data_IF_516017879535
#
_entry.id   IF_516017879535
#
_cell.length_a   1.000
_cell.length_b   1.000
_cell.length_c   1.000
_cell.angle_alpha   90.00
_cell.angle_beta   90.00
_cell.angle_gamma   90.00
#
_symmetry.space_group_name_H-M   'P 1'
#
loop_
_entity.id
_entity.type
_entity.pdbx_description
1 polymer ?
#
# COMPACT_ATOMS: atom_id res chain seq x y z
N UNK A 1 -43.81 5.56 2.99
CA UNK A 1 -42.55 6.01 2.13
C UNK A 1 -41.62 5.20 2.48
N UNK A 2 -41.52 3.96 2.12
CA UNK A 2 -40.58 3.22 2.96
C UNK A 2 -38.78 3.70 1.77
N UNK A 3 -38.13 4.27 2.75
CA UNK A 3 -36.68 4.53 2.23
C UNK A 3 -36.48 3.67 2.96
N UNK A 4 -36.36 2.42 1.93
CA UNK A 4 -35.08 1.43 1.85
C UNK A 4 -33.37 1.81 1.50
N UNK A 5 -32.46 2.54 2.12
CA UNK A 5 -31.65 2.73 1.84
C UNK A 5 -30.81 1.22 1.37
N UNK A 6 -30.83 1.81 -0.04
CA UNK A 6 -29.79 0.43 -1.12
C UNK A 6 -28.47 0.42 -0.43
N UNK A 7 -28.58 -0.50 -0.06
CA UNK A 7 -27.24 -1.24 0.84
C UNK A 7 -25.94 -1.39 -0.03
N UNK A 8 -24.52 -0.38 0.17
CA UNK A 8 -23.37 -0.45 -0.81
C UNK A 8 -22.46 -0.70 0.32
N UNK A 9 -21.73 -1.79 -0.55
CA UNK A 9 -20.78 -2.48 -0.05
C UNK A 9 -19.39 -1.30 0.01
N UNK A 10 -18.80 -1.48 1.49
CA UNK A 10 -17.79 -0.63 1.85
C UNK A 10 -16.43 -1.40 1.02
N UNK A 11 -15.27 -1.07 0.07
CA UNK A 11 -14.58 -1.76 -0.64
C UNK A 11 -13.33 -0.65 -0.53
N UNK A 12 -12.08 -1.53 -0.55
CA UNK A 12 -10.65 -0.95 -0.39
C UNK A 12 -9.96 -1.13 -1.85
N UNK A 13 -9.37 -0.54 -2.25
CA UNK A 13 -8.35 -0.64 -3.34
C UNK A 13 -6.88 -1.04 -2.90
N UNK A 14 -6.40 -2.26 -3.47
CA UNK A 14 -5.12 -2.77 -3.83
C UNK A 14 -5.07 -2.66 -5.24
N UNK A 15 -3.49 -2.45 -5.49
CA UNK A 15 -3.03 -2.71 -6.72
C UNK A 15 -1.80 -3.17 -6.89
N UNK A 16 -2.17 -4.74 -6.96
CA UNK A 16 -1.14 -5.88 -7.15
C UNK A 16 -0.61 -5.43 -8.66
N UNK A 17 0.95 -5.63 -8.96
CA UNK A 17 0.98 -6.55 -10.09
C UNK A 17 0.61 -7.54 -10.77
N UNK A 18 0.10 -7.49 -11.90
CA UNK A 18 -1.03 -8.78 -12.34
C UNK A 18 0.31 -9.60 -13.05
N UNK A 19 1.64 -9.17 -13.04
CA UNK A 19 2.59 -10.65 -13.25
C UNK A 19 3.35 -11.03 -12.59
N UNK A 20 3.84 -10.16 -11.23
CA UNK A 20 4.82 -10.73 -10.39
C UNK A 20 3.70 -10.66 -8.70
N UNK A 21 2.66 -10.31 -8.53
CA UNK A 21 1.70 -10.02 -7.39
C UNK A 21 1.77 -9.56 -6.24
N UNK A 22 3.43 -8.79 -6.64
CA UNK A 22 3.25 -7.26 -5.64
C UNK A 22 2.40 -6.75 -5.62
N UNK A 23 1.91 -6.25 -3.96
CA UNK A 23 1.13 -5.08 -3.86
C UNK A 23 2.01 -4.03 -3.50
N UNK A 24 1.87 -3.12 -4.30
CA UNK A 24 2.01 -1.46 -4.02
C UNK A 24 1.02 -0.71 -3.57
N UNK A 25 1.59 0.38 -3.19
CA UNK A 25 0.37 1.58 -2.41
C UNK A 25 -0.47 2.36 -3.25
N UNK A 26 -0.09 2.89 -4.43
CA UNK A 26 -0.28 3.57 -5.28
C UNK A 26 -0.60 3.22 -6.67
N UNK A 27 -1.56 3.26 -7.61
CA UNK A 27 -1.11 3.06 -9.35
C UNK A 27 -0.15 3.41 -9.73
N UNK A 28 0.15 4.23 -9.69
CA UNK A 28 2.06 5.01 -10.07
C UNK A 28 2.61 4.31 -9.58
N UNK A 29 2.73 3.60 -8.90
CA UNK A 29 4.08 2.68 -8.35
C UNK A 29 3.49 1.51 -8.93
N UNK A 30 2.65 1.12 -9.13
CA UNK A 30 2.39 -0.12 -9.74
C UNK A 30 2.91 0.02 -11.25
N UNK A 31 2.77 1.37 -11.63
CA UNK A 31 2.84 1.45 -13.45
C UNK A 31 4.35 1.65 -13.01
N UNK A 32 5.15 2.16 -12.59
CA UNK A 32 6.69 2.39 -12.87
C UNK A 32 7.16 0.99 -11.99
N UNK A 33 6.94 -0.22 -11.16
CA UNK A 33 7.28 -0.97 -10.91
C UNK A 33 6.83 -2.24 -12.22
N UNK A 34 5.45 -2.18 -13.17
CA UNK A 34 5.77 -2.93 -13.93
C UNK A 34 6.92 -2.16 -15.34
N UNK A 35 7.01 -1.25 -15.48
CA UNK A 35 7.98 -0.47 -16.49
C UNK A 35 8.94 -1.36 -16.29
N UNK A 36 9.94 -0.96 -15.00
CA UNK A 36 11.16 -0.66 -14.32
C UNK A 36 11.51 -2.68 -14.02
N UNK A 37 10.46 -3.01 -13.49
CA UNK A 37 10.82 -4.33 -13.17
C UNK A 37 10.57 -5.71 -14.23
N UNK A 38 9.05 -5.71 -15.13
CA UNK A 38 8.79 -6.30 -16.30
C UNK A 38 9.34 -5.59 -17.34
N UNK A 39 9.53 -4.49 -17.79
CA UNK A 39 10.18 -3.81 -19.01
C UNK A 39 8.80 -3.48 -19.79
N UNK A 40 7.35 -3.72 -19.47
CA UNK A 40 6.14 -2.96 -19.85
C UNK A 40 5.64 -1.68 -19.69
N UNK A 41 5.68 -0.73 -20.43
CA UNK A 41 4.71 0.48 -20.44
C UNK A 41 3.53 0.52 -20.44
N UNK A 42 3.08 1.06 -19.59
CA UNK A 42 1.56 0.88 -19.32
C UNK A 42 1.22 2.54 -19.14
N UNK A 43 0.11 2.79 -19.56
CA UNK A 43 -0.40 4.47 -19.52
C UNK A 43 -1.11 4.69 -18.50
N UNK A 44 -0.91 5.72 -17.59
CA UNK A 44 -1.18 5.95 -16.43
C UNK A 44 -2.87 6.48 -16.61
N UNK A 45 -3.96 6.79 -15.79
CA UNK A 45 -5.07 7.29 -15.68
C UNK A 45 -4.79 8.88 -15.87
N UNK A 46 -5.22 9.99 -16.51
CA UNK A 46 -5.56 11.06 -16.71
C UNK A 46 -5.54 11.89 -15.27
N UNK A 47 -4.86 12.52 -14.76
CA UNK A 47 -4.63 13.60 -13.37
C UNK A 47 -6.16 14.30 -13.22
N UNK A 48 -6.22 14.38 -11.85
CA UNK A 48 -7.40 15.35 -12.09
C UNK A 48 -8.80 14.93 -12.37
N UNK A 49 -9.21 13.15 -12.53
CA UNK A 49 -10.44 12.75 -12.71
C UNK A 49 -10.55 11.59 -11.74
N UNK A 50 -11.54 11.87 -10.89
CA UNK A 50 -12.08 11.40 -10.06
C UNK A 50 -12.54 9.64 -10.59
N UNK A 51 -12.67 8.55 -9.29
CA UNK A 51 -13.53 7.70 -9.55
C UNK A 51 -14.93 8.16 -10.24
N UNK A 52 -15.62 7.63 -11.18
CA UNK A 52 -17.13 7.66 -10.98
C UNK A 52 -17.43 7.14 -10.16
N UNK A 53 -19.17 7.38 -9.83
CA UNK A 53 -19.50 6.56 -8.33
C UNK A 53 -19.96 5.22 -8.82
N UNK A 54 -20.32 4.46 -7.89
CA UNK A 54 -20.79 3.18 -8.52
C UNK A 54 -22.38 2.78 -7.52
N UNK A 55 -23.28 2.38 -8.01
CA UNK A 55 -24.33 2.24 -7.24
C UNK A 55 -24.43 1.00 -5.95
N UNK A 56 -23.15 0.42 -6.50
CA UNK A 56 -22.99 -0.95 -5.33
C UNK A 56 -22.30 -0.78 -4.89
N UNK A 57 -21.38 0.00 -4.68
CA UNK A 57 -19.96 0.62 -4.10
C UNK A 57 -19.61 1.87 -3.28
N UNK A 58 -19.39 1.69 -1.90
CA UNK A 58 -18.47 2.70 -1.67
C UNK A 58 -17.06 2.75 -1.08
N UNK A 59 -16.47 3.87 -1.99
CA UNK A 59 -14.66 3.66 -2.03
C UNK A 59 -14.06 4.48 -0.74
N UNK A 60 -13.78 3.45 0.09
CA UNK A 60 -12.79 3.81 1.25
C UNK A 60 -11.37 3.72 0.93
N UNK A 61 -10.76 5.19 0.96
CA UNK A 61 -9.60 5.52 0.45
C UNK A 61 -8.82 5.55 1.61
N UNK A 62 -7.47 4.95 2.20
CA UNK A 62 -6.55 5.09 2.90
C UNK A 62 -7.50 4.37 4.44
N UNK A 63 -8.05 3.23 4.21
CA UNK A 63 -8.84 2.66 5.52
C UNK A 63 -7.34 2.24 6.54
N UNK A 64 -8.02 2.78 7.94
CA UNK A 64 -6.74 2.71 9.13
C UNK A 64 -6.78 1.64 10.05
N UNK A 65 -8.04 0.95 9.63
CA UNK A 65 -8.50 -0.65 10.90
C UNK A 65 -9.22 -1.42 9.82
N UNK A 66 -9.19 -2.46 9.80
CA UNK A 66 -9.86 -3.48 9.61
C UNK A 66 -11.27 -3.70 8.96
N UNK A 67 -11.84 -3.06 10.08
CA UNK A 67 -13.38 -2.83 10.26
C UNK A 67 -13.95 -1.64 9.30
N UNK A 68 -12.99 -0.32 8.81
CA UNK A 68 -12.97 1.03 7.89
C UNK A 68 -13.75 -0.29 6.25
N UNK A 69 -13.68 -0.97 6.08
CA UNK A 69 -14.15 -1.53 5.10
C UNK A 69 -14.40 -3.25 4.52
N UNK A 70 -15.40 -3.61 4.02
CA UNK A 70 -15.58 -4.89 4.15
C UNK A 70 -14.90 -5.98 3.63
N UNK A 71 -14.32 -5.64 2.15
CA UNK A 71 -13.90 -5.85 1.17
C UNK A 71 -12.48 -5.58 0.59
N UNK A 72 -11.48 -6.45 -0.23
CA UNK A 72 -10.53 -5.61 -0.68
C UNK A 72 -10.21 -6.13 -2.12
N UNK A 73 -10.57 -4.79 -2.84
CA UNK A 73 -10.25 -5.14 -4.43
C UNK A 73 -9.46 -4.53 -5.16
N UNK A 74 -9.14 -5.42 -6.14
CA UNK A 74 -7.75 -5.51 -6.87
C UNK A 74 -7.93 -4.64 -8.22
N UNK A 75 -7.33 -3.55 -7.89
CA UNK A 75 -7.87 -2.46 -9.04
C UNK A 75 -6.65 -2.17 -10.10
N UNK A 76 -7.05 -1.99 -11.21
CA UNK A 76 -6.20 -1.32 -12.39
C UNK A 76 -5.55 -0.24 -12.34
N UNK A 77 -4.14 -0.36 -12.54
CA UNK A 77 -3.67 1.14 -12.17
C UNK A 77 -3.57 2.46 -13.42
N UNK A 78 -4.44 1.89 -14.49
CA UNK A 78 -4.67 2.26 -15.91
C UNK A 78 -5.89 3.06 -16.23
N UNK A 79 -6.89 2.70 -15.67
CA UNK A 79 -8.54 2.74 -15.44
C UNK A 79 -9.07 2.08 -13.93
N UNK A 80 -10.74 2.83 -14.68
CA UNK A 80 -10.71 2.41 -12.99
C UNK A 80 -11.32 1.14 -12.91
N UNK A 81 -11.24 -0.24 -13.64
CA UNK A 81 -11.72 -1.48 -13.64
C UNK A 81 -11.13 -2.37 -12.51
N UNK A 82 -11.95 -2.74 -11.78
CA UNK A 82 -11.79 -3.36 -10.51
C UNK A 82 -12.41 -4.76 -10.15
N UNK A 83 -11.88 -5.86 -9.73
CA UNK A 83 -12.27 -7.07 -8.97
C UNK A 83 -12.19 -7.42 -7.85
N UNK A 84 -12.59 -7.92 -7.34
CA UNK A 84 -12.72 -8.96 -6.11
C UNK A 84 -11.27 -9.21 -6.13
N UNK A 85 -10.25 -9.08 -5.18
CA UNK A 85 -9.28 -9.79 -4.32
C UNK A 85 -9.53 -11.32 -3.99
N UNK A 86 -9.75 -12.11 -4.99
CA UNK A 86 -9.84 -14.09 -4.59
C UNK A 86 -8.87 -14.53 -5.64
N UNK A 87 -8.64 -15.75 -5.94
CA UNK A 87 -7.60 -16.12 -6.42
C UNK A 87 -7.52 -16.11 -7.98
N UNK A 88 -8.68 -15.56 -8.49
CA UNK A 88 -8.96 -15.26 -9.68
C UNK A 88 -8.43 -13.87 -10.37
N UNK A 89 -8.12 -13.07 -9.34
CA UNK A 89 -7.94 -11.72 -9.06
C UNK A 89 -6.76 -11.19 -9.85
N UNK A 90 -5.48 -12.03 -9.87
CA UNK A 90 -4.33 -11.64 -10.84
C UNK A 90 -4.52 -11.77 -12.20
N UNK A 91 -5.44 -13.25 -12.67
CA UNK A 91 -5.91 -13.64 -13.95
C UNK A 91 -6.91 -12.54 -14.33
N UNK A 92 -7.56 -11.85 -13.42
CA UNK A 92 -8.50 -11.60 -14.23
C UNK A 92 -7.89 -9.64 -14.35
N UNK A 93 -7.23 -9.54 -13.59
CA UNK A 93 -6.27 -8.14 -14.43
C UNK A 93 -5.67 -8.38 -15.13
N UNK A 94 -4.37 -9.70 -15.57
CA UNK A 94 -3.22 -9.61 -17.02
C UNK A 94 -4.56 -9.58 -18.05
N UNK A 95 -5.91 -10.19 -17.95
CA UNK A 95 -6.70 -10.35 -18.87
C UNK A 95 -7.39 -8.85 -19.20
N UNK A 96 -7.90 -8.26 -18.22
CA UNK A 96 -8.35 -6.73 -18.24
C UNK A 96 -6.94 -5.93 -18.90
N UNK A 97 -5.91 -5.98 -18.82
CA UNK A 97 -4.73 -4.88 -18.75
C UNK A 97 -3.96 -5.36 -19.91
N UNK A 98 -4.28 -6.58 -20.76
CA UNK A 98 -3.52 -7.40 -21.95
C UNK A 98 -4.55 -6.59 -22.91
N UNK A 99 -6.17 -6.77 -22.81
CA UNK A 99 -7.18 -6.92 -23.71
C UNK A 99 -7.36 -5.42 -23.75
N UNK A 100 -7.02 -4.57 -22.73
CA UNK A 100 -8.08 -3.08 -22.58
C UNK A 100 -6.46 -1.61 -23.18
N UNK A 101 -5.66 -2.50 -22.53
CA UNK A 101 -4.65 -1.11 -22.13
C UNK A 101 -3.25 -1.80 -23.46
N UNK A 102 -3.20 -2.97 -23.69
CA UNK A 102 -1.96 -3.49 -24.38
C UNK A 102 -0.82 -2.88 -23.91
N UNK A 103 -0.28 -3.36 -22.92
CA UNK A 103 1.16 -3.01 -22.88
C UNK A 103 2.12 -2.97 -23.94
N UNK A 104 2.94 -1.94 -23.74
CA UNK A 104 4.33 -1.77 -24.99
C UNK A 104 4.96 -2.61 -24.38
N UNK A 105 6.30 -3.31 -25.24
CA UNK A 105 7.48 -4.23 -24.27
C UNK A 105 8.40 -2.78 -25.17
N UNK A 106 8.60 -2.57 -23.77
CA UNK A 106 9.84 -1.72 -24.24
C UNK A 106 11.40 -1.39 -23.55
N UNK A 107 11.18 -2.50 -23.07
CA UNK A 107 12.45 -3.41 -22.24
C UNK A 107 13.00 -5.04 -22.95
N UNK A 108 12.42 -5.59 -23.57
CA UNK A 108 12.83 -7.28 -23.89
C UNK A 108 13.73 -8.18 -23.25
N UNK A 109 14.64 -7.40 -22.27
CA UNK A 109 15.19 -8.16 -21.45
C UNK A 109 15.23 -8.62 -20.12
N UNK A 110 13.92 -7.88 -19.95
CA UNK A 110 13.43 -8.25 -18.42
C UNK A 110 11.78 -8.87 -18.73
N UNK A 111 11.60 -9.64 -19.93
CA UNK A 111 10.38 -10.32 -20.41
C UNK A 111 10.47 -11.56 -21.08
N UNK A 112 11.77 -12.04 -21.02
CA UNK A 112 12.16 -13.10 -22.13
C UNK A 112 11.41 -12.71 -24.01
N UNK A 113 11.85 -12.04 -23.99
CA UNK A 113 11.91 -11.43 -25.05
C UNK A 113 10.16 -11.25 -25.38
N UNK A 114 9.63 -10.61 -24.85
CA UNK A 114 8.27 -10.28 -25.07
C UNK A 114 7.11 -11.45 -24.49
N UNK A 115 7.57 -11.88 -24.00
CA UNK A 115 6.55 -13.83 -23.87
C UNK A 115 5.92 -13.74 -22.52
N UNK A 116 5.77 -12.74 -21.78
CA UNK A 116 4.82 -12.69 -20.28
C UNK A 116 3.59 -12.29 -20.51
N UNK A 117 2.36 -13.05 -21.00
CA UNK A 117 1.39 -13.03 -21.16
C UNK A 117 0.70 -13.02 -19.81
N UNK A 118 0.81 -14.03 -18.86
CA UNK A 118 0.20 -14.30 -18.25
C UNK A 118 0.69 -14.10 -16.56
N UNK A 119 0.13 -13.95 -15.63
CA UNK A 119 0.69 -13.79 -14.02
C UNK A 119 1.46 -15.05 -13.69
N UNK A 120 2.48 -14.62 -13.61
CA UNK A 120 3.57 -15.83 -13.19
C UNK A 120 3.07 -16.19 -11.18
N UNK A 121 2.20 -15.89 -10.72
CA UNK A 121 1.86 -16.18 -9.59
C UNK A 121 0.53 -15.92 -9.38
N UNK A 122 -0.45 -17.07 -8.79
CA UNK A 122 -1.70 -17.24 -8.83
C UNK A 122 -2.27 -16.08 -7.64
N UNK A 123 -1.19 -15.91 -6.67
CA UNK A 123 -1.72 -15.35 -5.20
C UNK A 123 -1.04 -13.50 -5.07
N UNK A 124 -1.90 -13.26 -4.43
CA UNK A 124 -1.43 -11.02 -4.18
C UNK A 124 -0.94 -11.49 -2.93
N UNK A 125 0.42 -10.89 -3.19
CA UNK A 125 1.42 -10.86 -2.12
C UNK A 125 1.40 -9.44 -1.11
N UNK A 126 0.48 -9.43 -0.19
CA UNK A 126 0.13 -8.16 0.73
C UNK A 126 1.41 -8.29 1.93
N UNK A 127 2.43 -6.92 1.84
CA UNK A 127 3.05 -6.70 2.88
C UNK A 127 2.95 -5.71 3.60
N UNK A 128 1.28 -5.36 4.16
CA UNK A 128 0.64 -5.11 5.01
C UNK A 128 -0.75 -5.13 5.26
N UNK A 129 -1.16 -6.02 6.51
CA UNK A 129 -2.37 -6.23 7.14
C UNK A 129 -2.37 -4.86 8.41
N UNK A 130 -3.73 -4.54 7.86
CA UNK A 130 -4.33 -3.51 8.81
C UNK A 130 -4.22 -3.61 9.93
N UNK A 131 -4.35 -3.39 11.11
CA UNK A 131 -4.76 -4.19 12.51
C UNK A 131 -6.33 -3.92 12.55
N UNK A 132 -6.73 -4.94 13.50
CA UNK A 132 -7.93 -5.44 14.01
C UNK A 132 -8.46 -4.25 14.62
N UNK A 133 -9.97 -3.85 14.34
CA UNK A 133 -10.68 -2.43 14.79
C UNK A 133 -10.74 -3.46 16.20
N UNK A 134 -10.87 -2.44 17.29
CA UNK A 134 -10.90 -2.74 18.70
C UNK A 134 -12.69 -2.64 18.29
N UNK A 135 -13.32 -3.72 18.26
CA UNK A 135 -14.95 -3.38 17.95
C UNK A 135 -15.34 -4.02 19.54
N UNK A 136 -14.43 -3.54 21.00
CA UNK A 136 -15.12 -4.05 22.07
C UNK A 136 -15.01 -2.55 22.79
N UNK A 137 -16.58 -1.90 22.30
CA UNK A 137 -16.71 -1.43 23.23
C UNK A 137 -18.43 -1.02 22.77
N UNK A 138 -19.58 -1.81 23.43
CA UNK A 138 -20.56 -1.92 23.86
C UNK A 138 -20.98 -1.89 24.68
N UNK A 139 -21.78 -0.57 25.54
CA UNK A 139 -22.18 -0.12 26.72
C UNK A 139 -22.23 1.47 26.64
N UNK A 140 -23.21 1.96 26.27
CA UNK A 140 -24.43 2.36 26.98
C UNK A 140 -23.86 3.84 27.92
N UNK A 141 -25.27 4.99 27.77
CA UNK A 141 -25.56 6.09 29.00
C UNK A 141 -24.43 6.65 28.74
N UNK A 142 -24.64 8.56 28.33
CA UNK A 142 -25.62 9.30 28.46
C UNK A 142 -25.45 10.49 28.41
N UNK A 143 -26.51 11.47 27.89
CA UNK A 143 -26.82 12.69 27.69
C UNK A 143 -26.01 14.08 28.31
N UNK A 144 -25.82 15.02 27.43
CA UNK A 144 -25.87 16.06 28.08
C UNK A 144 -25.41 17.24 26.78
N UNK A 145 -26.43 18.18 26.21
CA UNK A 145 -26.97 19.37 26.72
C UNK A 145 -26.19 20.11 25.75
N UNK A 146 -26.69 20.83 25.02
CA UNK A 146 -26.97 22.65 24.45
C UNK A 146 -25.79 22.89 24.22
N UNK A 147 -26.61 23.84 22.89
CA UNK A 147 -26.00 25.16 22.28
C UNK A 147 -24.85 25.44 22.11
N UNK A 148 -24.27 26.34 20.84
CA UNK A 148 -24.45 27.72 20.47
C UNK A 148 -23.75 28.13 19.09
N UNK A 149 -24.71 29.20 18.53
CA UNK A 149 -24.60 30.25 17.78
C UNK A 149 -23.42 29.75 16.81
N UNK A 150 -23.81 30.19 15.29
CA UNK A 150 -23.27 31.13 14.17
C UNK A 150 -22.81 32.37 14.46
N UNK A 151 -21.67 32.95 13.92
CA UNK A 151 -21.71 34.23 12.79
C UNK A 151 -20.58 34.95 12.61
N UNK A 152 -20.20 34.58 11.45
CA UNK A 152 -19.50 35.31 10.39
C UNK A 152 -18.52 36.46 10.87
N UNK A 153 -18.25 36.26 9.19
CA UNK A 153 -17.00 37.58 8.27
C UNK A 153 -15.67 37.81 8.61
N UNK A 154 -14.52 37.54 7.56
CA UNK A 154 -13.83 38.31 6.97
C UNK A 154 -13.26 40.02 7.44
N UNK A 155 -11.91 39.98 7.43
CA UNK A 155 -11.49 40.73 6.72
C UNK A 155 -9.79 40.28 6.56
N UNK A 156 -8.98 40.47 5.30
CA UNK A 156 -7.33 40.63 5.20
C UNK A 156 -7.46 42.34 5.85
N UNK A 157 -6.10 42.34 5.76
CA UNK A 157 -5.74 43.05 4.77
C UNK A 157 -4.18 43.17 4.87
N UNK A 158 -2.85 43.19 4.10
CA UNK A 158 -1.55 43.35 4.25
C UNK A 158 -0.69 44.10 4.87
N UNK A 159 0.35 43.57 5.31
CA UNK A 159 1.78 44.38 5.64
C UNK A 159 3.43 43.60 5.46
N UNK A 160 4.13 44.26 4.66
CA UNK A 160 5.46 43.76 4.99
C UNK A 160 6.23 43.32 6.07
N UNK A 161 7.34 42.62 6.12
CA UNK A 161 7.88 42.64 6.92
C UNK A 161 9.02 41.67 6.67
N UNK A 162 10.62 41.47 6.64
CA UNK A 162 11.20 40.55 6.63
C UNK A 162 11.45 39.87 7.21
N UNK A 163 12.42 38.95 6.85
CA UNK A 163 13.04 38.02 7.19
C UNK A 163 13.62 37.38 8.50
N UNK A 164 13.20 36.90 9.58
CA UNK A 164 14.48 35.60 9.97
C UNK A 164 14.24 33.92 9.54
N UNK A 165 15.37 33.20 9.70
CA UNK A 165 15.03 31.67 9.38
C UNK A 165 15.02 30.89 10.81
N UNK A 166 14.06 30.34 11.15
CA UNK A 166 14.17 29.91 12.72
C UNK A 166 14.99 28.38 12.53
N UNK A 167 16.26 28.38 13.33
CA UNK A 167 16.69 27.18 13.59
C UNK A 167 15.92 25.77 13.36
N UNK A 168 16.11 24.87 12.52
CA UNK A 168 15.56 23.46 12.67
C UNK A 168 16.52 22.93 13.91
N UNK A 169 15.45 22.64 15.44
CA UNK A 169 15.20 21.76 16.05
C UNK A 169 15.66 20.32 15.59
N UNK A 170 17.13 19.65 15.77
CA UNK A 170 17.70 18.30 15.40
C UNK A 170 16.80 17.46 16.37
N UNK A 171 16.12 16.70 15.43
CA UNK A 171 15.45 15.60 16.08
C UNK A 171 16.80 14.72 16.91
N UNK A 172 17.17 14.74 17.36
CA UNK A 172 17.81 13.59 17.99
C UNK A 172 17.77 12.01 17.85
N UNK A 173 17.06 11.84 17.10
CA UNK A 173 16.89 10.38 17.01
C UNK A 173 17.33 9.68 15.36
N UNK A 174 18.37 10.74 14.62
CA UNK A 174 19.07 10.46 13.20
C UNK A 174 19.96 9.69 13.97
N UNK A 175 19.99 7.76 13.92
CA UNK A 175 21.15 6.90 14.38
C UNK A 175 21.75 7.66 12.67
N UNK A 176 23.23 8.03 12.96
CA UNK A 176 23.78 8.35 11.59
C UNK A 176 24.54 7.34 10.85
N UNK A 177 24.46 7.28 9.57
CA UNK A 177 24.92 6.14 8.82
C UNK A 177 26.25 5.12 9.28
N UNK A 178 26.87 6.06 10.48
CA UNK A 178 28.45 5.05 10.84
C UNK A 178 27.95 4.21 12.26
N UNK A 179 26.96 4.91 12.81
CA UNK A 179 26.24 4.08 14.00
C UNK A 179 25.17 2.76 12.80
N UNK A 180 24.72 2.86 11.93
CA UNK A 180 24.07 1.76 10.99
C UNK A 180 25.44 0.97 10.67
N UNK A 181 26.35 1.18 10.44
CA UNK A 181 27.74 0.43 9.66
C UNK A 181 28.12 -0.14 11.15
N UNK A 182 27.98 0.45 12.36
CA UNK A 182 28.75 -0.31 13.66
C UNK A 182 27.35 -1.31 13.81
N UNK A 183 26.18 -0.87 14.34
CA UNK A 183 25.11 -2.26 14.35
C UNK A 183 25.24 -3.23 12.90
N UNK A 184 25.72 -3.62 11.95
CA UNK A 184 25.78 -4.15 10.78
C UNK A 184 27.11 -4.93 10.99
N UNK A 185 28.15 -4.50 11.76
CA UNK A 185 29.16 -4.74 12.29
C UNK A 185 28.95 -5.94 13.78
N UNK A 186 28.48 -5.45 14.66
CA UNK A 186 28.12 -6.54 15.38
C UNK A 186 27.27 -7.43 15.50
N UNK A 187 26.20 -7.40 14.69
CA UNK A 187 25.29 -8.66 13.76
C UNK A 187 26.09 -9.74 13.21
N UNK A 188 26.70 -9.16 12.27
CA UNK A 188 27.43 -10.00 11.57
C UNK A 188 28.46 -10.88 12.68
N UNK A 189 29.33 -9.99 13.66
CA UNK A 189 30.09 -11.05 14.49
C UNK A 189 29.30 -11.81 15.58
N UNK A 190 27.93 -11.37 16.03
CA UNK A 190 27.19 -12.47 16.50
C UNK A 190 26.89 -13.96 15.95
N UNK A 191 26.73 -13.06 14.95
CA UNK A 191 25.97 -14.51 13.85
C UNK A 191 27.16 -15.57 12.99
N UNK A 192 28.60 -14.97 13.38
CA UNK A 192 29.60 -15.92 12.83
C UNK A 192 30.11 -16.59 13.92
N UNK A 193 30.10 -15.64 15.36
CA UNK A 193 29.74 -16.59 16.56
C UNK A 193 28.97 -17.66 17.02
N UNK A 194 27.63 -17.65 16.48
CA UNK A 194 26.75 -18.72 16.91
C UNK A 194 26.67 -19.92 15.81
N UNK A 195 27.49 -19.74 14.29
CA UNK A 195 27.76 -20.36 13.67
C UNK A 195 28.79 -21.57 13.90
N UNK A 196 29.87 -20.12 14.24
CA UNK A 196 31.11 -21.28 15.07
C UNK A 196 31.21 -22.15 16.48
N UNK A 197 30.03 -21.72 17.09
CA UNK A 197 29.80 -22.39 18.48
C UNK A 197 29.17 -23.82 18.19
N UNK A 198 28.39 -23.78 17.24
CA UNK A 198 28.14 -25.15 16.43
C UNK A 198 28.96 -26.33 16.26
N UNK A 199 30.01 -25.89 15.75
CA UNK A 199 31.03 -26.56 15.13
C UNK A 199 32.27 -26.98 15.77
N UNK A 200 32.24 -26.73 17.54
CA UNK A 200 32.95 -26.53 18.33
C UNK A 200 31.99 -28.01 19.50
N UNK A 201 31.02 -28.33 19.51
CA UNK A 201 30.05 -29.24 20.26
C UNK A 201 30.36 -30.71 19.73
N UNK A 202 30.34 -30.89 18.35
CA UNK A 202 30.71 -32.23 17.87
C UNK A 202 31.95 -32.99 18.14
N UNK A 203 32.81 -32.72 18.31
CA UNK A 203 34.59 -32.82 18.33
C UNK A 203 34.67 -33.38 19.95
N UNK A 204 33.79 -33.47 20.41
CA UNK A 204 34.30 -33.96 22.06
C UNK A 204 33.68 -35.68 22.24
N UNK A 205 32.67 -36.92 21.26
CA UNK A 205 32.16 -38.10 21.54
C UNK A 205 32.87 -38.81 20.80
N UNK A 206 34.07 -38.98 20.73
CA UNK A 206 34.46 -39.97 20.23
C UNK A 206 36.38 -40.33 21.06
N UNK A 207 36.01 -41.28 22.36
CA UNK A 207 36.97 -41.77 23.15
C UNK A 207 36.35 -41.63 24.48
N UNK A 208 35.92 -42.96 24.15
CA UNK A 208 36.06 -44.15 25.78
C UNK A 208 34.89 -44.87 25.24
#
# INVERSE_FOLDING_TARGET
>A
MVYSKEYKQKITFEYPCYICGSVLSKARQTINHIENTHGYRLNGRLVGRRRPEDPNYVYINEPKTRSDFEAYHCSCPSCWYHCPCDEDALTSLANHVNKTHKPQNVDPAKNENGTIKHPQVSYVVRSKILPPGDDDQETDELESEDEDEEKTKKKSPKTKAKAQPKSKKKDTNQLGINDLYQRIADLTEMFKTLMNSNSNMNSNKQQD
#
